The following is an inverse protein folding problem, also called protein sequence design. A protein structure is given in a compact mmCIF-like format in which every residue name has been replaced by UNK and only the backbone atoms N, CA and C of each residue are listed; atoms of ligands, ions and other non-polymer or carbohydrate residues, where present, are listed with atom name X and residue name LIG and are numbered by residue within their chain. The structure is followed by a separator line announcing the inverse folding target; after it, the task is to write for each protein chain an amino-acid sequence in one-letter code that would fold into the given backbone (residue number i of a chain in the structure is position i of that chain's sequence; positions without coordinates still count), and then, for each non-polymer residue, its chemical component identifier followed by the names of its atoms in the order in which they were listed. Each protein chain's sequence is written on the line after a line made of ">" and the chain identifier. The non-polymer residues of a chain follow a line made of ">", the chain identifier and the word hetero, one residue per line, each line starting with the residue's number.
data_IF_719224476361
#
_entry.id   IF_719224476361
#
_cell.length_a   1.000
_cell.length_b   1.000
_cell.length_c   1.000
_cell.angle_alpha   90.00
_cell.angle_beta   90.00
_cell.angle_gamma   90.00
#
_symmetry.space_group_name_H-M   'P 1'
#
loop_
_entity.id
_entity.type
_entity.pdbx_description
1 polymer ?
#
# COMPACT_ATOMS: atom_id res chain seq x y z
N UNK A 1 -7.23 4.09 -6.53
CA UNK A 1 -6.74 2.69 -6.74
C UNK A 1 -5.29 2.98 -6.81
N UNK A 2 -4.35 2.38 -5.94
CA UNK A 2 -3.22 2.40 -5.66
C UNK A 2 -2.50 1.25 -6.57
N UNK A 3 -1.29 1.79 -7.45
CA UNK A 3 -0.78 0.70 -8.78
C UNK A 3 0.72 0.85 -8.24
N UNK A 4 0.99 -0.39 -8.59
CA UNK A 4 2.53 -0.77 -8.15
C UNK A 4 3.32 -1.08 -9.60
N UNK A 5 4.63 -0.87 -9.61
CA UNK A 5 5.60 -1.79 -11.25
C UNK A 5 6.23 -2.60 -10.14
N UNK A 6 6.33 -3.30 -10.85
CA UNK A 6 7.45 -4.67 -10.65
C UNK A 6 8.10 -5.26 -12.41
N UNK A 7 8.90 -4.54 -12.54
CA UNK A 7 9.47 -4.95 -13.55
C UNK A 7 8.72 -4.29 -14.50
N UNK A 8 8.45 -5.01 -15.36
CA UNK A 8 7.45 -5.02 -16.91
C UNK A 8 6.03 -4.96 -16.36
N UNK A 9 5.77 -5.62 -15.64
CA UNK A 9 4.83 -5.29 -15.08
C UNK A 9 3.92 -4.39 -14.10
N UNK A 10 2.79 -3.89 -13.91
CA UNK A 10 1.83 -3.00 -13.23
C UNK A 10 1.06 -4.14 -12.88
N UNK A 11 0.82 -3.73 -11.24
CA UNK A 11 0.41 -5.10 -10.11
C UNK A 11 -0.40 -3.77 -9.48
N UNK A 12 -1.63 -3.41 -9.01
CA UNK A 12 -2.66 -3.07 -7.67
C UNK A 12 -2.65 -3.76 -6.35
N UNK A 13 -2.24 -3.35 -5.82
CA UNK A 13 -3.51 -3.93 -4.38
C UNK A 13 -4.30 -3.89 -4.93
N UNK A 14 -5.05 -4.73 -4.10
CA UNK A 14 -7.04 -5.14 -4.18
C UNK A 14 -7.68 -4.24 -3.79
N UNK A 15 -7.06 -3.83 -2.53
CA UNK A 15 -7.78 -2.94 -1.44
C UNK A 15 -6.47 -2.57 -0.37
N UNK A 16 -6.74 -1.60 0.34
CA UNK A 16 -6.19 -0.89 1.30
C UNK A 16 -5.93 0.05 1.12
N UNK A 17 -6.26 1.35 2.24
CA UNK A 17 -5.87 2.58 2.01
C UNK A 17 -4.87 3.10 2.68
N UNK A 18 -3.78 4.24 2.23
CA UNK A 18 -2.65 4.77 2.26
C UNK A 18 -3.07 5.72 3.76
N UNK A 19 -1.59 5.27 4.58
CA UNK A 19 -1.90 5.87 6.07
C UNK A 19 -0.31 6.24 5.77
N UNK A 20 -0.01 7.50 6.46
CA UNK A 20 1.33 8.51 6.54
C UNK A 20 2.20 7.67 7.41
N UNK A 21 3.53 6.95 6.87
CA UNK A 21 4.94 6.11 7.81
C UNK A 21 4.55 6.97 9.19
N UNK A 22 4.62 8.48 9.45
CA UNK A 22 4.85 9.35 10.16
C UNK A 22 3.46 9.37 11.10
N UNK A 23 2.78 8.93 10.95
CA UNK A 23 1.26 8.29 11.84
C UNK A 23 1.90 7.59 12.44
N UNK A 24 1.66 6.28 12.18
CA UNK A 24 1.97 4.84 12.58
C UNK A 24 3.52 5.18 13.70
N UNK A 25 4.46 5.57 13.21
CA UNK A 25 5.44 5.62 14.32
C UNK A 25 5.45 6.34 15.61
N UNK A 26 4.63 7.52 15.28
CA UNK A 26 4.20 8.06 17.05
C UNK A 26 3.23 7.42 17.52
N UNK A 27 2.60 6.23 17.31
CA UNK A 27 1.70 5.77 18.00
C UNK A 27 1.25 4.45 16.92
N UNK A 28 2.71 3.13 17.67
CA UNK A 28 1.98 1.97 16.82
C UNK A 28 0.39 1.16 16.37
N UNK A 29 0.22 1.67 17.94
CA UNK A 29 -1.54 0.95 18.16
C UNK A 29 -2.17 1.89 18.07
N UNK A 30 -2.25 3.03 17.21
CA UNK A 30 -3.18 4.31 17.04
C UNK A 30 -4.43 3.64 16.41
N UNK A 31 -5.62 4.36 16.23
CA UNK A 31 -7.09 4.35 15.45
C UNK A 31 -6.58 5.25 14.27
N UNK A 32 -6.77 4.53 12.96
CA UNK A 32 -6.81 5.18 12.08
C UNK A 32 -8.20 5.56 11.36
N UNK A 33 -8.13 7.19 10.74
CA UNK A 33 -9.10 8.10 10.83
C UNK A 33 -9.57 7.22 9.45
N UNK A 34 -11.39 6.71 9.84
CA UNK A 34 -12.14 6.32 8.47
C UNK A 34 -13.18 7.26 8.08
N UNK A 35 -14.22 6.98 6.85
CA UNK A 35 -15.03 7.37 6.57
C UNK A 35 -16.11 7.84 7.78
N UNK A 36 -16.47 6.81 8.45
CA UNK A 36 -17.18 6.44 9.43
C UNK A 36 -16.78 7.01 11.02
N UNK A 37 -15.76 6.46 11.40
CA UNK A 37 -15.13 7.09 12.55
C UNK A 37 -13.83 6.85 12.49
N UNK A 38 -13.14 6.57 13.46
CA UNK A 38 -11.54 5.99 13.75
C UNK A 38 -11.59 4.40 14.10
N UNK A 39 -10.40 3.72 13.48
CA UNK A 39 -10.71 1.99 13.83
C UNK A 39 -9.20 1.60 13.92
N UNK A 40 -9.84 1.06 15.18
CA UNK A 40 -8.34 0.80 15.87
C UNK A 40 -7.20 -0.11 14.57
N UNK A 41 -5.69 -0.26 14.72
CA UNK A 41 -5.02 -1.94 14.13
C UNK A 41 -5.41 -2.75 14.56
N UNK A 42 -5.28 -4.04 14.16
CA UNK A 42 -5.17 -5.31 14.67
C UNK A 42 -4.30 -5.33 15.62
N UNK A 43 -3.16 -4.81 14.97
CA UNK A 43 -1.68 -5.37 15.83
C UNK A 43 -1.38 -4.17 16.03
N UNK A 44 -0.10 -3.89 16.94
CA UNK A 44 0.54 -2.64 16.79
C UNK A 44 1.61 -2.89 15.72
N UNK A 45 1.97 -1.81 14.90
CA UNK A 45 2.74 -1.84 13.88
C UNK A 45 4.14 -1.62 13.94
N UNK A 46 4.44 -2.71 13.11
CA UNK A 46 5.93 -3.19 13.39
C UNK A 46 6.62 -1.83 13.10
N UNK A 47 7.78 -1.69 14.02
CA UNK A 47 9.08 -0.59 13.38
C UNK A 47 9.84 -0.66 12.48
N UNK A 48 10.71 -1.97 12.43
CA UNK A 48 11.14 -2.11 11.53
C UNK A 48 10.60 -2.31 10.16
N UNK A 49 9.76 -2.81 9.56
CA UNK A 49 9.06 -2.71 8.62
C UNK A 49 8.40 -1.23 8.35
N UNK A 50 7.88 -0.53 9.28
CA UNK A 50 7.74 0.62 9.02
C UNK A 50 9.11 1.57 8.73
N UNK A 51 10.09 1.48 9.02
CA UNK A 51 11.44 1.80 8.63
C UNK A 51 11.91 1.78 7.33
N UNK A 52 12.02 0.84 6.64
CA UNK A 52 11.67 -0.14 5.47
C UNK A 52 10.91 -0.22 3.80
N UNK A 53 9.65 0.49 4.76
CA UNK A 53 8.49 0.62 3.73
C UNK A 53 8.65 2.22 3.14
N UNK A 54 8.24 2.29 1.55
CA UNK A 54 7.83 3.07 1.06
C UNK A 54 6.74 3.93 1.30
N UNK A 55 5.79 2.97 1.55
CA UNK A 55 4.02 3.15 1.63
C UNK A 55 3.72 2.59 2.93
N UNK A 56 2.63 2.81 3.60
CA UNK A 56 2.03 1.60 4.23
C UNK A 56 0.18 2.01 3.78
N UNK A 57 -0.11 0.45 3.93
CA UNK A 57 -1.88 0.71 3.57
C UNK A 57 -2.33 -0.52 4.94
N UNK A 58 -3.64 0.34 5.09
CA UNK A 58 -4.23 -0.27 5.77
C UNK A 58 -5.88 -0.88 5.29
N UNK A 59 -5.96 -1.89 5.87
CA UNK A 59 -7.01 -2.23 5.15
C UNK A 59 -8.04 -3.42 6.31
N UNK A 60 -9.03 -3.57 6.07
CA UNK A 60 -9.84 -5.02 6.64
C UNK A 60 -10.29 -5.91 5.45
N UNK A 61 -9.69 -6.90 5.76
CA UNK A 61 -10.34 -8.36 4.37
C UNK A 61 -11.98 -8.72 4.71
N UNK A 62 -12.35 -8.76 3.52
CA UNK A 62 -13.39 -9.34 3.55
C UNK A 62 -13.16 -10.57 3.47
N UNK A 63 -13.79 -11.18 4.65
CA UNK A 63 -14.39 -12.96 5.12
C UNK A 63 -13.45 -13.27 6.49
N UNK A 64 -12.23 -12.30 7.17
CA UNK A 64 -12.04 -12.30 8.15
C UNK A 64 -13.01 -13.01 9.30
N UNK A 65 -12.78 -14.10 10.32
CA UNK A 65 -13.57 -14.25 11.44
C UNK A 65 -13.01 -13.66 12.20
N UNK A 66 -14.10 -12.61 12.77
CA UNK A 66 -13.76 -11.71 13.98
C UNK A 66 -14.90 -10.79 14.54
N UNK A 67 -15.15 -10.50 15.16
CA UNK A 67 -16.28 -9.60 15.75
C UNK A 67 -16.34 -7.94 15.61
N UNK A 68 -14.28 -7.76 16.41
CA UNK A 68 -13.84 -6.91 15.81
C UNK A 68 -13.79 -6.42 15.02
N UNK A 69 -13.85 -4.90 14.56
CA UNK A 69 -13.29 -4.20 13.48
C UNK A 69 -11.95 -3.38 13.66
N UNK A 70 -11.16 -4.01 13.25
CA UNK A 70 -9.72 -3.30 13.31
C UNK A 70 -9.14 -3.38 11.49
N UNK A 71 -7.95 -2.46 11.67
CA UNK A 71 -7.22 -2.83 10.36
C UNK A 71 -6.17 -3.40 10.44
N UNK A 72 -5.93 -4.48 9.59
CA UNK A 72 -4.38 -4.87 9.37
C UNK A 72 -3.57 -3.62 8.74
N UNK A 73 -2.17 -3.63 9.02
CA UNK A 73 -1.22 -3.06 8.58
C UNK A 73 -0.08 -3.84 7.53
N UNK A 74 -0.36 -3.48 5.99
CA UNK A 74 0.63 -3.74 4.78
C UNK A 74 1.50 -2.66 4.77
N UNK A 75 2.72 -3.20 4.77
CA UNK A 75 4.19 -2.65 4.37
C UNK A 75 4.50 -2.95 3.14
N UNK A 76 4.92 -1.49 2.20
CA UNK A 76 5.23 -1.61 0.98
C UNK A 76 6.83 -1.08 1.01
N UNK A 77 7.18 -2.03 0.13
CA UNK A 77 9.07 -1.53 0.15
C UNK A 77 9.34 -1.64 -1.53
N UNK A 78 10.27 -0.66 -1.77
CA UNK A 78 10.56 -1.31 -3.05
C UNK A 78 11.87 -1.12 -2.97
N UNK A 79 12.18 -2.12 -4.23
CA UNK A 79 14.03 -2.79 -3.97
C UNK A 79 14.22 -2.89 -5.70
N UNK A 80 14.92 -1.52 -6.11
CA UNK A 80 14.91 -1.60 -7.85
C UNK A 80 13.59 -1.02 -8.22
N UNK A 81 13.62 -2.14 -9.15
CA UNK A 81 12.21 -2.03 -10.06
C UNK A 81 10.82 -2.91 -9.42
N UNK A 82 11.13 -3.58 -8.20
CA UNK A 82 10.27 -4.38 -7.86
C UNK A 82 9.88 -4.17 -6.33
N UNK A 83 8.49 -4.31 -6.27
CA UNK A 83 8.26 -4.36 -5.39
C UNK A 83 7.44 -5.50 -4.01
N UNK A 84 7.64 -5.13 -3.02
CA UNK A 84 7.66 -6.53 -1.82
C UNK A 84 6.42 -6.03 -1.08
N UNK A 85 5.35 -6.75 -0.91
CA UNK A 85 4.67 -6.45 0.32
C UNK A 85 4.70 -7.61 1.05
N UNK A 86 4.59 -6.79 2.58
CA UNK A 86 4.64 -7.46 3.84
C UNK A 86 3.58 -7.39 4.70
N UNK A 87 3.63 -7.71 5.45
CA UNK A 87 2.26 -8.38 6.25
C UNK A 87 2.78 -8.37 7.72
N UNK A 88 2.13 -8.28 8.36
CA UNK A 88 2.82 -8.63 9.88
C UNK A 88 3.07 -10.39 10.00
N UNK A 89 2.12 -11.12 9.04
CA UNK A 89 2.53 -12.79 9.17
C UNK A 89 3.59 -13.08 8.46
N UNK A 90 3.87 -12.14 7.41
CA UNK A 90 5.06 -12.53 6.77
C UNK A 90 5.05 -11.26 4.73
N UNK A 91 5.86 -11.78 4.19
CA UNK A 91 6.14 -11.67 2.76
C UNK A 91 4.79 -12.10 2.05
N UNK A 92 3.73 -11.19 1.37
CA UNK A 92 3.10 -11.39 0.44
C UNK A 92 3.53 -12.12 -0.99
N UNK A 93 3.25 -13.37 -1.04
CA UNK A 93 3.38 -13.63 -2.67
C UNK A 93 2.57 -12.72 -3.94
N UNK A 94 3.83 -12.49 -4.69
CA UNK A 94 3.20 -11.69 -5.53
C UNK A 94 2.09 -12.44 -7.11
N UNK A 95 2.17 -13.81 -6.50
CA UNK A 95 0.83 -14.21 -7.02
C UNK A 95 -0.14 -14.73 -6.49
N UNK A 96 -0.19 -14.10 -5.23
CA UNK A 96 -1.67 -14.13 -4.32
C UNK A 96 -2.43 -12.86 -4.79
N UNK A 97 -3.40 -13.50 -5.62
CA UNK A 97 -4.46 -12.93 -6.16
C UNK A 97 -5.19 -12.38 -4.98
N UNK A 98 -5.56 -12.39 -3.84
CA UNK A 98 -6.15 -11.70 -2.79
C UNK A 98 -5.54 -10.24 -2.50
N UNK A 99 -4.01 -10.34 -2.52
CA UNK A 99 -3.67 -9.08 -2.77
C UNK A 99 -3.24 -7.91 -3.61
N UNK A 100 -3.16 -9.10 -4.48
CA UNK A 100 -2.71 -8.35 -5.85
C UNK A 100 -3.64 -8.50 -6.96
N UNK A 101 -4.19 -7.24 -7.72
CA UNK A 101 -4.93 -7.32 -8.92
C UNK A 101 -4.13 -7.91 -10.05
N UNK A 102 -4.10 -8.79 -10.29
CA UNK A 102 -3.31 -9.55 -11.13
C UNK A 102 -2.29 -8.76 -12.79
N UNK A 103 -1.55 -9.01 -13.34
CA UNK A 103 -1.13 -8.61 -14.56
C UNK A 103 -2.25 -8.04 -15.27
N UNK A 104 -1.06 -6.21 -15.76
CA UNK A 104 -1.77 -5.43 -16.76
C UNK A 104 -1.20 -5.78 -18.15
N UNK A 105 -2.12 -5.53 -19.10
CA UNK A 105 -1.84 -5.47 -20.04
C UNK A 105 -0.30 -4.34 -20.68
N UNK A 106 0.61 -4.42 -21.47
CA UNK A 106 1.67 -3.28 -22.40
C UNK A 106 0.55 -2.04 -22.08
N UNK A 107 -0.49 -2.15 -22.91
CA UNK A 107 -1.28 -1.21 -23.26
C UNK A 107 -1.54 -0.36 -21.71
N UNK A 108 -2.14 -0.84 -20.79
CA UNK A 108 -2.31 -0.39 -19.48
C UNK A 108 -0.96 0.57 -18.72
N UNK A 109 0.16 -0.28 -18.70
CA UNK A 109 1.88 -0.24 -18.51
C UNK A 109 2.13 1.05 -19.11
N UNK A 110 2.24 0.97 -20.75
CA UNK A 110 2.58 2.18 -21.34
C UNK A 110 1.43 3.83 -20.41
N UNK A 111 -0.19 3.40 -20.46
CA UNK A 111 -0.74 4.60 -19.81
C UNK A 111 -0.55 4.98 -18.66
N UNK A 112 -0.21 4.01 -17.56
CA UNK A 112 0.59 4.50 -16.30
C UNK A 112 1.46 5.15 -16.18
N UNK A 113 2.57 4.57 -17.04
CA UNK A 113 3.96 5.48 -17.35
C UNK A 113 3.73 6.81 -17.65
N UNK A 114 3.15 7.00 -18.23
CA UNK A 114 2.64 8.57 -18.73
C UNK A 114 2.47 9.50 -17.90
N UNK A 115 1.33 8.84 -17.45
CA UNK A 115 0.83 9.62 -16.03
C UNK A 115 1.46 9.84 -15.13
N UNK A 116 2.44 8.75 -14.93
CA UNK A 116 3.50 9.17 -13.78
C UNK A 116 4.27 10.33 -14.54
N UNK A 117 4.97 9.85 -15.60
CA UNK A 117 5.70 11.32 -16.16
C UNK A 117 5.15 12.26 -16.04
N UNK A 118 3.89 12.72 -16.64
CA UNK A 118 3.01 14.01 -16.76
C UNK A 118 3.26 14.40 -15.01
N UNK A 119 2.60 14.08 -13.98
CA UNK A 119 2.94 14.18 -12.55
C UNK A 119 4.19 14.59 -12.22
N UNK A 120 5.50 14.05 -12.52
CA UNK A 120 6.92 14.68 -12.26
C UNK A 120 6.76 15.95 -12.90
N UNK A 121 6.69 15.99 -14.17
CA UNK A 121 6.92 17.15 -15.00
C UNK A 121 6.17 18.00 -14.46
N UNK A 122 4.89 17.96 -13.77
CA UNK A 122 3.85 19.16 -13.59
C UNK A 122 4.36 19.86 -12.35
N UNK A 123 5.15 18.96 -10.72
CA UNK A 123 5.79 19.24 -10.08
C UNK A 123 6.80 20.21 -9.84
N UNK A 124 7.53 19.67 -11.44
CA UNK A 124 8.87 20.50 -11.55
C UNK A 124 8.55 22.36 -12.54
N UNK A 125 6.88 22.33 -12.50
CA UNK A 125 6.69 23.98 -12.69
C UNK A 125 5.83 24.40 -11.45
N UNK A 126 6.07 24.90 -10.52
CA UNK A 126 5.65 25.84 -9.57
C UNK A 126 6.43 27.03 -9.95
N UNK A 127 5.27 27.85 -10.61
CA UNK A 127 5.81 28.93 -11.07
C UNK A 127 6.35 29.45 -9.84
N UNK A 128 7.09 30.62 -9.38
CA UNK A 128 7.93 31.41 -8.25
C UNK A 128 6.43 32.39 -8.27
#
# INVERSE_FOLDING_TARGET
>A
MNYVINGSHVVGPNYGRYVKISFLRQNLATSVPDKFGTMPVCAPANVEKLRTSTLVLVDKRPGEPGTSYCYDVTYLSTEGDSVRLDTDAGTVSATDETHFAGHISDRTLQRVKRLIQVFQTWHGQQPH
#
